data_IF_399942754193
#
_entry.id   IF_399942754193
#
_cell.length_a   1.000
_cell.length_b   1.000
_cell.length_c   1.000
_cell.angle_alpha   90.00
_cell.angle_beta   90.00
_cell.angle_gamma   90.00
#
_symmetry.space_group_name_H-M   'P 1'
#
loop_
_entity.id
_entity.type
_entity.pdbx_description
1 polymer ?
#
# COMPACT_ATOMS: atom_id res chain seq x y z
N UNK A 1 -13.52 0.82 13.86
CA UNK A 1 -13.54 0.11 11.83
C UNK A 1 -13.08 -0.60 11.87
N UNK A 2 -13.67 -1.84 11.06
CA UNK A 2 -12.43 -2.84 10.61
C UNK A 2 -12.86 -2.46 8.99
N UNK A 3 -11.43 -1.53 8.74
CA UNK A 3 -11.60 -1.53 7.24
C UNK A 3 -10.23 -3.14 6.99
N UNK A 4 -10.63 -3.59 5.70
CA UNK A 4 -9.32 -4.25 5.46
C UNK A 4 -8.63 -3.21 4.93
N UNK A 5 -7.26 -3.08 5.67
CA UNK A 5 -6.32 -2.63 5.35
C UNK A 5 -5.92 -2.98 4.28
N UNK A 6 -5.61 -2.32 3.26
CA UNK A 6 -4.73 -2.24 1.66
C UNK A 6 -3.88 -1.11 1.55
N UNK A 7 -2.60 -1.98 0.78
CA UNK A 7 -1.55 -1.30 0.54
C UNK A 7 -1.60 -0.08 0.16
N UNK A 8 -1.00 0.87 0.37
CA UNK A 8 -0.72 2.35 -0.56
C UNK A 8 0.23 3.31 -0.49
N UNK A 9 0.50 3.71 -1.63
CA UNK A 9 1.69 4.62 -2.03
C UNK A 9 1.31 5.83 -2.01
N UNK A 10 2.33 6.96 -1.76
CA UNK A 10 2.31 8.48 -1.36
C UNK A 10 3.12 8.88 -2.46
N UNK A 11 2.66 9.99 -3.95
CA UNK A 11 3.16 10.65 -4.51
C UNK A 11 3.20 12.42 -4.08
N UNK A 12 4.10 12.51 -3.54
CA UNK A 12 3.96 14.37 -3.05
C UNK A 12 4.72 15.46 -4.37
N UNK A 13 3.98 16.02 -5.14
CA UNK A 13 4.37 17.15 -5.58
C UNK A 13 4.72 18.05 -4.47
N UNK A 14 5.44 18.96 -3.76
CA UNK A 14 6.37 19.11 -3.00
C UNK A 14 5.85 20.57 -3.87
N UNK A 15 5.09 22.40 -3.66
CA UNK A 15 5.69 23.41 -4.17
C UNK A 15 6.34 23.90 -3.63
N UNK A 16 7.06 24.79 -4.80
CA UNK A 16 8.34 25.81 -4.52
C UNK A 16 8.27 26.42 -3.53
N UNK A 17 8.93 26.48 -2.65
CA UNK A 17 8.93 27.07 -1.17
C UNK A 17 9.74 28.85 -1.88
N UNK A 18 8.62 29.76 -1.97
CA UNK A 18 8.82 30.80 -1.34
C UNK A 18 8.26 31.78 -0.28
N UNK A 19 9.82 32.24 0.38
CA UNK A 19 9.47 32.98 1.24
C UNK A 19 8.09 33.70 1.67
N UNK A 20 7.09 33.80 2.28
CA UNK A 20 6.27 34.67 2.48
C UNK A 20 4.73 34.34 2.76
N UNK A 21 4.28 34.69 3.49
CA UNK A 21 2.79 35.37 4.27
C UNK A 21 1.79 33.95 3.80
N UNK A 22 0.52 33.57 5.34
CA UNK A 22 -0.47 32.90 4.75
C UNK A 22 -1.89 33.71 4.44
N UNK A 23 -2.07 32.82 3.59
CA UNK A 23 -3.46 33.47 2.75
C UNK A 23 -4.72 32.68 3.14
N UNK A 24 -5.51 33.17 3.85
CA UNK A 24 -6.89 32.65 4.19
C UNK A 24 -7.72 32.59 3.18
N UNK A 25 -8.65 31.69 3.23
CA UNK A 25 -10.23 31.90 3.07
C UNK A 25 -10.33 31.86 1.11
N UNK A 26 -10.87 30.51 0.92
CA UNK A 26 -11.84 30.43 -0.13
C UNK A 26 -12.85 29.17 -0.07
N UNK A 27 -13.73 29.08 1.00
CA UNK A 27 -15.19 28.72 0.82
C UNK A 27 -16.29 29.22 0.80
N UNK A 28 -16.20 29.50 -0.39
CA UNK A 28 -17.50 30.07 -0.47
C UNK A 28 -18.87 28.96 -0.52
N UNK A 29 -19.88 28.66 0.08
CA UNK A 29 -21.07 28.38 0.30
C UNK A 29 -22.12 28.78 -0.45
N UNK A 30 -22.35 27.69 -1.85
CA UNK A 30 -23.83 27.99 -1.93
C UNK A 30 -24.50 26.68 -2.05
N UNK A 31 -26.04 26.45 -0.86
CA UNK A 31 -26.64 25.08 -0.92
C UNK A 31 -27.65 25.77 -1.90
N UNK A 32 -27.89 24.67 -3.12
CA UNK A 32 -28.97 24.08 -4.04
C UNK A 32 -29.21 23.17 -3.86
N UNK A 33 -30.88 23.31 -3.04
CA UNK A 33 -31.48 22.06 -3.17
C UNK A 33 -32.07 21.20 -4.36
N UNK A 34 -31.67 20.22 -4.65
CA UNK A 34 -32.29 19.46 -6.06
C UNK A 34 -32.27 18.02 -5.65
N UNK A 35 -34.12 17.52 -6.16
CA UNK A 35 -34.22 16.13 -5.60
C UNK A 35 -33.59 15.28 -5.71
N UNK A 36 -33.68 13.93 -4.89
CA UNK A 36 -32.96 12.74 -5.28
C UNK A 36 -33.53 11.83 -5.77
N UNK A 37 -33.04 11.95 -7.25
CA UNK A 37 -33.12 10.65 -8.29
C UNK A 37 -32.91 9.46 -8.15
N UNK A 38 -33.30 8.61 -7.58
CA UNK A 38 -32.91 7.13 -7.44
C UNK A 38 -32.07 6.73 -8.73
N UNK A 39 -30.42 6.88 -8.77
CA UNK A 39 -29.76 6.88 -10.27
C UNK A 39 -29.32 5.28 -9.46
N UNK A 40 -29.78 4.05 -10.18
CA UNK A 40 -29.14 2.72 -9.84
C UNK A 40 -27.79 3.09 -10.47
N UNK A 41 -27.43 3.00 -9.42
CA UNK A 41 -25.86 2.48 -9.79
C UNK A 41 -25.04 1.19 -10.72
N UNK A 42 -25.16 1.50 -11.74
CA UNK A 42 -24.60 0.38 -12.97
C UNK A 42 -23.28 0.75 -12.05
N UNK A 43 -22.76 -0.55 -11.88
CA UNK A 43 -21.43 -0.54 -11.27
C UNK A 43 -20.17 -0.54 -12.38
N UNK A 44 -19.81 0.62 -12.49
CA UNK A 44 -18.77 0.88 -13.62
C UNK A 44 -17.69 0.03 -13.42
N UNK A 45 -17.19 -0.80 -14.57
CA UNK A 45 -16.53 -1.31 -14.57
C UNK A 45 -15.07 -0.50 -14.80
N UNK A 46 -14.50 -0.24 -13.83
CA UNK A 46 -13.35 0.23 -13.54
C UNK A 46 -12.02 -0.68 -14.44
N UNK A 47 -11.92 0.41 -15.86
CA UNK A 47 -11.04 -0.43 -16.90
C UNK A 47 -9.91 0.11 -16.63
N UNK A 48 -8.62 -0.50 -16.28
CA UNK A 48 -7.37 -0.18 -16.02
C UNK A 48 -6.89 0.18 -17.48
N UNK A 49 -6.12 1.50 -17.93
CA UNK A 49 -5.06 0.99 -19.15
C UNK A 49 -4.52 -0.09 -18.98
N UNK A 50 -3.85 -0.51 -20.01
CA UNK A 50 -2.78 -2.11 -19.92
C UNK A 50 -1.64 -0.74 -19.98
N UNK A 51 -1.37 -0.58 -19.01
CA UNK A 51 0.41 -0.25 -18.77
C UNK A 51 1.66 -0.86 -19.19
N UNK A 52 1.22 -1.47 -20.72
CA UNK A 52 2.49 -2.04 -21.22
C UNK A 52 2.22 -0.98 -22.76
N UNK A 53 2.32 0.41 -22.56
CA UNK A 53 2.77 1.20 -23.64
C UNK A 53 3.98 0.59 -23.71
N UNK A 54 3.95 0.27 -25.05
CA UNK A 54 5.03 0.39 -25.92
C UNK A 54 6.20 1.80 -25.81
N UNK A 55 6.28 2.84 -24.66
CA UNK A 55 6.77 3.81 -24.90
C UNK A 55 8.36 4.11 -24.66
N UNK A 56 8.95 4.07 -26.00
CA UNK A 56 10.24 4.55 -26.07
C UNK A 56 10.22 5.37 -25.45
N UNK A 57 9.68 5.80 -24.07
CA UNK A 57 10.35 7.17 -22.86
C UNK A 57 11.89 6.89 -22.72
N UNK A 58 12.23 8.30 -23.11
CA UNK A 58 13.94 8.67 -22.41
C UNK A 58 13.60 8.72 -21.07
N UNK A 59 14.31 7.79 -20.04
CA UNK A 59 14.16 7.60 -18.92
C UNK A 59 13.32 6.92 -17.77
N UNK A 60 13.74 6.99 -16.57
CA UNK A 60 13.25 5.78 -15.57
C UNK A 60 11.83 6.20 -15.43
N UNK A 61 11.43 4.73 -15.36
CA UNK A 61 9.63 4.36 -15.25
C UNK A 61 9.78 3.79 -13.68
N UNK A 62 8.61 4.48 -12.62
CA UNK A 62 8.28 3.78 -11.45
C UNK A 62 6.79 3.07 -12.14
N UNK A 63 6.76 1.68 -11.39
CA UNK A 63 5.99 0.96 -11.48
C UNK A 63 5.97 0.87 -9.64
N UNK A 64 4.42 0.34 -9.46
CA UNK A 64 3.85 -0.06 -8.48
C UNK A 64 2.89 -0.69 -8.27
N UNK A 65 3.04 -2.28 -7.44
CA UNK A 65 1.80 -3.37 -7.04
C UNK A 65 2.21 -3.61 -5.61
N UNK A 66 1.01 -3.74 -5.44
CA UNK A 66 0.84 -4.60 -3.52
C UNK A 66 0.18 -6.07 -3.68
N UNK A 67 -0.13 -6.40 -2.18
CA UNK A 67 -1.30 -7.47 -2.02
C UNK A 67 -0.77 -8.89 -2.89
N UNK A 68 0.44 -8.82 -3.24
CA UNK A 68 1.14 -9.96 -4.59
C UNK A 68 0.10 -11.55 -3.80
N UNK A 69 0.00 -11.81 -2.70
CA UNK A 69 -0.23 -12.96 -2.04
C UNK A 69 0.15 -14.39 -2.91
N UNK A 70 1.44 -14.52 -3.44
CA UNK A 70 2.03 -15.17 -4.11
C UNK A 70 1.71 -17.22 -3.36
N UNK A 71 1.29 -17.20 -2.47
CA UNK A 71 1.05 -18.47 -2.26
C UNK A 71 -0.21 -19.18 -2.78
N UNK A 72 -1.30 -18.21 -3.64
CA UNK A 72 -2.07 -18.46 -4.44
C UNK A 72 -1.37 -18.67 -5.74
N UNK A 73 -1.22 -19.72 -6.37
CA UNK A 73 -1.19 -20.37 -7.10
C UNK A 73 -0.99 -19.41 -8.54
N UNK A 74 -2.09 -19.21 -8.96
CA UNK A 74 -2.78 -17.83 -9.72
C UNK A 74 -2.08 -16.47 -9.71
N UNK A 75 -1.38 -16.27 -8.32
CA UNK A 75 -0.84 -15.21 -8.48
C UNK A 75 0.80 -14.75 -8.43
N UNK A 76 1.34 -16.19 -8.21
CA UNK A 76 2.86 -16.39 -8.98
C UNK A 76 2.60 -16.72 -10.09
N UNK A 77 1.91 -17.42 -11.02
CA UNK A 77 1.60 -17.22 -12.63
C UNK A 77 1.85 -15.98 -12.94
N UNK A 78 1.37 -14.98 -12.70
CA UNK A 78 0.90 -13.34 -12.79
C UNK A 78 2.05 -12.77 -12.72
N UNK A 79 3.04 -13.34 -11.40
CA UNK A 79 4.33 -12.41 -11.09
C UNK A 79 5.36 -13.12 -12.22
N UNK A 80 5.41 -14.78 -12.70
CA UNK A 80 6.29 -15.11 -13.49
C UNK A 80 5.85 -15.06 -14.85
N UNK A 81 4.44 -14.04 -15.25
CA UNK A 81 4.53 -13.98 -16.83
C UNK A 81 4.84 -12.70 -16.83
N UNK A 82 5.27 -11.64 -16.24
CA UNK A 82 5.57 -10.31 -16.37
C UNK A 82 7.32 -10.60 -17.34
N UNK A 83 7.53 -9.99 -18.16
CA UNK A 83 8.15 -9.79 -18.80
C UNK A 83 9.13 -9.28 -18.97
N UNK A 84 10.53 -9.89 -18.67
CA UNK A 84 11.77 -10.22 -18.55
C UNK A 84 12.96 -8.66 -19.21
N UNK A 85 12.04 -8.13 -20.18
CA UNK A 85 13.01 -7.24 -20.89
C UNK A 85 12.65 -5.82 -21.29
N UNK A 86 11.37 -6.02 -20.62
CA UNK A 86 10.95 -4.63 -20.83
C UNK A 86 11.09 -3.53 -19.84
N UNK A 87 12.28 -3.78 -18.69
CA UNK A 87 12.29 -3.18 -17.51
C UNK A 87 13.50 -2.74 -17.06
N UNK A 88 14.43 -3.24 -17.66
CA UNK A 88 16.16 -2.57 -17.95
C UNK A 88 15.99 -1.79 -17.04
N UNK A 89 15.76 -0.15 -16.73
CA UNK A 89 15.99 0.87 -16.95
C UNK A 89 14.44 1.16 -15.54
N UNK A 90 13.99 0.54 -15.13
CA UNK A 90 12.73 0.25 -14.68
C UNK A 90 12.55 0.42 -12.64
N UNK A 91 11.87 0.92 -12.05
CA UNK A 91 11.79 1.02 -10.93
C UNK A 91 10.37 0.05 -10.40
N UNK A 92 10.55 -0.88 -9.74
CA UNK A 92 9.49 -1.65 -9.03
C UNK A 92 9.07 -1.14 -7.35
N UNK A 93 8.28 -0.37 -7.40
CA UNK A 93 8.04 -0.40 -5.59
C UNK A 93 6.78 -1.51 -5.37
N UNK A 94 7.45 -2.30 -4.51
CA UNK A 94 6.48 -3.50 -3.52
C UNK A 94 6.04 -2.87 -2.69
N UNK A 95 4.88 -2.72 -2.56
CA UNK A 95 3.91 -2.05 -1.16
C UNK A 95 3.40 -3.35 -0.27
N UNK A 96 4.18 -4.29 0.39
CA UNK A 96 3.85 -4.91 1.28
C UNK A 96 2.63 -6.07 0.94
N UNK A 97 2.85 -7.16 1.43
CA UNK A 97 1.97 -8.31 1.34
C UNK A 97 2.11 -9.31 0.17
N UNK A 98 2.87 -9.87 0.21
CA UNK A 98 4.13 -10.70 -1.07
C UNK A 98 3.72 -12.01 -0.51
N UNK A 99 3.99 -12.59 0.50
CA UNK A 99 3.78 -14.07 0.63
C UNK A 99 3.62 -14.43 2.06
N UNK A 100 2.48 -15.70 2.52
CA UNK A 100 2.59 -15.87 3.82
C UNK A 100 3.63 -17.23 3.94
N UNK A 101 3.88 -17.79 2.73
CA UNK A 101 5.50 -17.97 3.27
C UNK A 101 7.26 -17.88 2.48
N UNK A 102 7.52 -18.03 3.47
CA UNK A 102 9.02 -17.63 3.02
C UNK A 102 10.10 -18.08 1.92
N UNK A 103 9.47 -18.93 1.72
CA UNK A 103 10.18 -19.85 0.59
C UNK A 103 9.26 -19.09 -1.00
N UNK A 104 8.33 -18.52 -0.99
CA UNK A 104 7.15 -18.11 -2.01
C UNK A 104 7.31 -16.55 -1.69
N UNK A 105 8.21 -15.69 -1.15
CA UNK A 105 8.65 -14.29 -0.48
C UNK A 105 9.79 -14.36 -1.38
N UNK A 106 11.10 -15.10 -1.31
CA UNK A 106 12.38 -15.16 -1.79
C UNK A 106 12.00 -15.72 -3.38
N UNK A 107 11.23 -16.40 -4.12
CA UNK A 107 11.18 -16.57 -4.97
C UNK A 107 10.39 -15.83 -5.96
N UNK A 108 9.29 -15.29 -5.30
CA UNK A 108 8.43 -13.49 -5.92
C UNK A 108 9.61 -12.35 -6.23
N UNK A 109 10.18 -12.81 -4.87
CA UNK A 109 11.26 -10.86 -5.11
C UNK A 109 12.65 -11.45 -5.84
N UNK A 110 12.47 -12.31 -5.65
CA UNK A 110 14.09 -13.30 -7.23
C UNK A 110 13.61 -12.67 -8.30
N UNK A 111 12.07 -13.33 -8.56
CA UNK A 111 11.50 -13.11 -10.27
C UNK A 111 11.59 -11.50 -10.43
N UNK A 112 10.77 -10.44 -9.77
CA UNK A 112 10.89 -9.05 -9.12
C UNK A 112 12.03 -8.76 -9.52
N UNK A 113 13.07 -9.08 -8.89
CA UNK A 113 14.67 -8.42 -9.32
C UNK A 113 15.23 -9.12 -10.38
N UNK A 114 14.90 -9.55 -11.24
CA UNK A 114 15.37 -10.21 -12.44
C UNK A 114 14.50 -9.64 -13.34
N UNK A 115 13.58 -8.83 -13.52
CA UNK A 115 12.41 -8.56 -14.16
C UNK A 115 12.99 -6.42 -14.24
N UNK A 116 13.19 -6.56 -12.66
CA UNK A 116 13.16 -4.63 -13.01
C UNK A 116 14.60 -4.52 -12.60
N UNK A 117 14.99 -3.59 -13.08
CA UNK A 117 16.39 -3.02 -12.57
C UNK A 117 16.61 -2.54 -11.09
N UNK A 118 15.44 -2.06 -10.25
CA UNK A 118 15.43 -1.27 -9.15
C UNK A 118 14.00 -2.06 -8.47
N UNK A 119 14.11 -2.47 -7.32
CA UNK A 119 12.92 -3.23 -6.54
C UNK A 119 12.98 -2.52 -5.21
N UNK A 120 12.13 -1.68 -5.08
CA UNK A 120 12.22 -1.23 -3.52
C UNK A 120 11.49 -1.99 -2.74
N UNK A 121 10.84 -2.10 -1.92
CA UNK A 121 10.39 -2.74 -1.00
C UNK A 121 10.03 -2.25 0.62
N UNK A 122 8.77 -2.40 0.86
CA UNK A 122 8.12 -2.38 2.01
C UNK A 122 7.44 -3.61 3.07
N UNK A 123 8.02 -4.09 4.02
CA UNK A 123 7.30 -4.91 4.49
C UNK A 123 5.93 -4.98 4.78
N UNK A 124 4.95 -5.07 4.50
CA UNK A 124 3.85 -5.37 5.21
C UNK A 124 3.72 -6.95 5.94
N UNK A 125 3.65 -6.48 7.16
CA UNK A 125 3.70 -7.60 8.14
C UNK A 125 2.23 -7.89 8.27
N UNK A 126 2.04 -9.34 7.47
CA UNK A 126 0.97 -9.98 7.79
C UNK A 126 1.40 -11.58 8.76
N UNK A 127 1.09 -11.36 9.88
CA UNK A 127 1.11 -12.68 10.85
C UNK A 127 3.15 -13.09 10.74
N UNK A 128 2.99 -13.93 11.94
CA UNK A 128 4.18 -14.63 11.93
C UNK A 128 4.52 -15.79 10.19
N UNK A 129 5.53 -16.24 10.69
CA UNK A 129 5.58 -17.43 9.31
C UNK A 129 5.44 -18.89 10.58
N UNK A 130 4.62 -19.57 10.31
CA UNK A 130 4.31 -21.11 10.39
C UNK A 130 5.66 -21.40 10.03
N UNK A 131 6.78 -21.92 10.24
CA UNK A 131 8.32 -22.78 9.47
C UNK A 131 7.61 -24.29 9.70
N UNK A 132 7.61 -24.56 8.52
CA UNK A 132 6.91 -26.12 7.86
C UNK A 132 8.32 -26.86 8.39
N UNK A 133 9.66 -26.34 8.82
CA UNK A 133 10.65 -27.54 8.88
C UNK A 133 10.93 -27.39 10.38
N UNK A 134 11.16 -28.95 11.12
CA UNK A 134 11.50 -28.85 12.35
C UNK A 134 12.58 -28.49 13.15
N UNK A 135 13.07 -26.75 13.53
CA UNK A 135 14.24 -26.55 13.62
C UNK A 135 14.16 -27.20 15.28
N UNK A 136 15.67 -27.46 15.26
CA UNK A 136 15.52 -28.19 16.95
C UNK A 136 15.33 -27.66 17.95
N UNK A 137 14.58 -26.46 18.38
CA UNK A 137 13.92 -25.92 19.43
C UNK A 137 12.51 -25.08 18.78
N UNK A 138 11.65 -25.42 19.17
CA UNK A 138 10.20 -25.23 18.31
C UNK A 138 9.91 -24.21 19.35
N UNK A 139 9.89 -23.28 18.65
CA UNK A 139 9.65 -21.70 19.23
C UNK A 139 8.75 -21.32 17.71
N UNK A 140 7.63 -20.80 18.04
CA UNK A 140 7.15 -19.84 16.57
C UNK A 140 7.70 -18.88 16.58
N UNK A 141 8.45 -18.47 15.04
CA UNK A 141 9.03 -17.30 15.30
C UNK A 141 8.00 -15.77 15.27
N UNK A 142 8.64 -15.16 16.17
CA UNK A 142 7.84 -13.87 16.12
C UNK A 142 7.62 -13.38 14.92
N UNK A 143 7.01 -11.96 15.19
CA UNK A 143 6.22 -11.02 13.58
C UNK A 143 8.02 -9.99 13.82
N UNK A 144 8.96 -9.67 14.67
CA UNK A 144 10.27 -8.93 14.66
C UNK A 144 11.25 -9.98 13.44
N UNK A 145 11.36 -11.52 14.29
CA UNK A 145 12.15 -12.35 13.53
C UNK A 145 12.14 -12.46 12.07
N UNK A 146 10.57 -12.33 11.64
CA UNK A 146 9.84 -12.22 10.26
C UNK A 146 10.27 -11.10 10.03
N UNK A 147 10.08 -10.13 10.36
CA UNK A 147 10.51 -8.96 9.41
C UNK A 147 12.19 -9.17 9.18
N UNK A 148 12.86 -9.09 10.18
CA UNK A 148 14.19 -9.48 10.22
C UNK A 148 15.18 -10.19 8.69
N UNK A 149 13.96 -11.41 9.08
CA UNK A 149 14.92 -12.28 7.80
C UNK A 149 13.97 -11.83 6.49
N UNK A 150 12.98 -11.39 6.08
CA UNK A 150 12.61 -10.90 4.99
C UNK A 150 13.68 -9.64 4.70
N UNK A 151 14.13 -8.89 5.51
CA UNK A 151 14.73 -7.52 5.39
C UNK A 151 16.66 -8.05 4.60
N UNK A 152 17.01 -9.38 5.88
CA UNK A 152 18.31 -9.89 5.29
C UNK A 152 18.04 -10.62 3.91
N UNK A 153 16.70 -11.29 3.68
CA UNK A 153 16.37 -11.72 1.82
C UNK A 153 16.45 -10.69 0.64
N UNK A 154 15.74 -9.89 1.45
CA UNK A 154 15.68 -8.56 0.73
C UNK A 154 17.27 -8.35 0.31
N UNK A 155 17.97 -7.89 1.13
CA UNK A 155 19.33 -7.35 0.91
C UNK A 155 20.52 -8.20 -0.02
N UNK A 156 20.58 -9.41 0.33
CA UNK A 156 20.70 -10.49 -0.10
C UNK A 156 20.06 -10.87 -2.03
N UNK A 157 19.33 -10.17 -2.00
CA UNK A 157 18.47 -10.58 -3.08
C UNK A 157 18.98 -9.36 -3.94
N UNK A 158 19.20 -7.88 -3.49
CA UNK A 158 19.56 -6.28 -3.87
C UNK A 158 18.51 -5.69 -4.05
N UNK A 159 17.27 -5.97 -3.24
CA UNK A 159 15.75 -5.40 -3.15
C UNK A 159 16.19 -4.30 -2.08
N UNK A 160 15.69 -2.70 -2.35
CA UNK A 160 16.05 -1.54 -1.85
C UNK A 160 15.39 -1.81 -0.54
N UNK A 161 15.43 -1.51 0.86
CA UNK A 161 14.48 -1.53 1.42
C UNK A 161 14.84 -0.34 2.69
N UNK A 162 15.60 0.90 1.56
CA UNK A 162 15.94 1.97 2.66
C UNK A 162 15.62 2.52 1.29
N UNK A 163 15.60 4.48 1.86
CA UNK A 163 15.45 5.33 1.30
C UNK A 163 16.85 5.02 -0.19
N UNK A 164 16.56 5.50 -1.54
CA UNK A 164 17.46 5.91 -1.97
C UNK A 164 17.06 7.34 -3.74
N UNK A 165 18.34 7.68 -4.14
CA UNK A 165 18.09 8.31 -5.22
C UNK A 165 18.29 7.71 -6.52
N UNK A 166 17.67 7.49 -7.55
CA UNK A 166 17.50 6.85 -9.06
C UNK A 166 17.25 8.21 -10.07
N UNK A 167 18.40 8.34 -10.87
CA UNK A 167 18.32 9.26 -11.71
C UNK A 167 17.44 10.71 -11.55
N UNK A 168 17.86 10.86 -10.27
CA UNK A 168 17.35 12.17 -9.75
C UNK A 168 16.01 12.47 -8.78
N UNK A 169 15.43 10.96 -9.09
CA UNK A 169 14.26 10.66 -8.49
C UNK A 169 14.37 9.74 -7.56
N UNK A 170 13.68 10.82 -5.90
CA UNK A 170 14.23 10.15 -4.51
C UNK A 170 12.93 9.13 -4.26
N UNK A 171 13.41 8.04 -4.37
CA UNK A 171 12.63 6.88 -3.42
C UNK A 171 12.19 6.71 -1.85
N UNK A 172 11.61 6.87 -1.01
CA UNK A 172 11.57 6.46 -0.13
C UNK A 172 10.59 5.69 0.48
N UNK A 173 10.68 4.22 0.87
CA UNK A 173 10.11 3.75 1.88
C UNK A 173 10.46 3.72 3.42
N UNK A 174 8.99 4.02 4.25
CA UNK A 174 9.05 3.91 5.10
C UNK A 174 8.02 2.67 6.01
N UNK A 175 8.85 3.00 6.99
CA UNK A 175 8.50 2.00 8.11
C UNK A 175 7.38 2.54 9.18
N UNK A 176 6.19 1.65 8.77
CA UNK A 176 5.34 2.49 10.10
C UNK A 176 3.93 1.25 10.22
N UNK A 177 3.67 1.49 11.28
CA UNK A 177 2.22 0.96 12.07
C UNK A 177 1.07 1.26 12.50
N UNK A 178 0.05 1.03 12.08
CA UNK A 178 -1.23 1.98 12.58
C UNK A 178 -1.44 1.38 13.87
N UNK A 179 -2.17 2.76 14.50
CA UNK A 179 -2.53 2.72 15.93
C UNK A 179 -3.48 3.17 16.08
N UNK A 180 -4.87 2.53 17.13
CA UNK A 180 -5.84 2.49 17.36
C UNK A 180 -6.45 4.00 17.91
N UNK A 181 -5.53 4.68 18.17
CA UNK A 181 -6.12 6.16 18.02
C UNK A 181 -6.50 6.97 16.91
N UNK A 182 -5.93 6.29 16.06
CA UNK A 182 -6.76 6.99 14.55
C UNK A 182 -8.03 6.87 14.00
N UNK A 183 -8.06 5.61 14.77
CA UNK A 183 -9.91 5.38 14.74
C UNK A 183 -10.91 6.19 16.19
N UNK A 184 -11.10 7.49 15.08
CA UNK A 184 -11.49 8.51 16.72
C UNK A 184 -13.01 8.55 15.96
N UNK A 185 -13.53 7.64 15.52
CA UNK A 185 -14.77 7.54 15.07
C UNK A 185 -15.87 7.36 16.31
N UNK A 186 -16.95 7.52 16.07
CA UNK A 186 -18.22 7.34 16.96
C UNK A 186 -18.51 5.80 16.53
N UNK A 187 -18.51 4.38 17.62
CA UNK A 187 -19.49 3.44 17.08
C UNK A 187 -20.82 3.27 16.29
N UNK A 188 -20.80 2.77 15.47
CA UNK A 188 -22.05 2.86 14.70
C UNK A 188 -23.17 1.83 15.42
N UNK A 189 -24.29 2.55 15.52
CA UNK A 189 -25.77 2.14 16.48
C UNK A 189 -26.46 1.07 15.26
N UNK A 190 -27.38 0.65 16.16
CA UNK A 190 -28.14 0.03 15.27
C UNK A 190 -27.93 -1.39 14.05
N UNK A 191 -26.72 -1.53 13.80
CA UNK A 191 -25.66 -2.38 13.41
C UNK A 191 -24.89 -3.25 14.17
N UNK A 192 -24.68 -4.29 13.54
CA UNK A 192 -24.00 -5.36 14.43
C UNK A 192 -23.00 -5.37 13.91
N UNK A 193 -21.92 -4.47 14.27
CA UNK A 193 -20.63 -4.64 13.55
C UNK A 193 -19.10 -5.10 14.78
N UNK A 194 -18.61 -6.12 14.47
CA UNK A 194 -17.54 -6.96 15.10
C UNK A 194 -16.68 -5.85 15.68
N UNK A 195 -15.93 -5.70 16.59
CA UNK A 195 -14.63 -5.27 17.01
C UNK A 195 -13.54 -5.44 16.00
N UNK A 196 -12.73 -4.13 15.96
CA UNK A 196 -11.41 -4.06 15.54
C UNK A 196 -10.85 -5.39 15.26
N UNK A 197 -10.30 -5.87 16.84
CA UNK A 197 -9.80 -6.82 17.20
C UNK A 197 -10.23 -8.19 16.48
N UNK A 198 -11.63 -8.62 16.53
CA UNK A 198 -12.18 -9.36 15.89
C UNK A 198 -11.89 -9.44 14.16
N UNK A 199 -12.05 -8.49 13.77
CA UNK A 199 -12.01 -8.40 12.28
C UNK A 199 -10.59 -8.33 11.52
N UNK A 200 -9.57 -7.40 12.49
CA UNK A 200 -8.47 -7.47 12.29
C UNK A 200 -7.25 -8.41 12.09
N UNK A 201 -6.93 -9.50 11.31
CA UNK A 201 -6.17 -10.52 11.49
C UNK A 201 -5.02 -10.36 12.02
N UNK A 202 -4.70 -8.82 11.70
CA UNK A 202 -2.93 -8.48 12.56
C UNK A 202 -2.83 -9.29 14.22
N UNK A 203 -4.06 -8.52 14.44
CA UNK A 203 -4.27 -8.74 16.26
C UNK A 203 -4.28 -10.13 16.75
N UNK A 204 -4.37 -11.14 16.07
CA UNK A 204 -4.21 -12.51 16.28
C UNK A 204 -3.04 -12.98 15.90
N UNK A 205 -2.63 -13.02 14.90
CA UNK A 205 -2.13 -13.24 13.83
C UNK A 205 -0.13 -12.83 14.45
N UNK A 206 -0.43 -11.96 14.41
CA UNK A 206 1.44 -11.20 14.92
C UNK A 206 1.72 -11.36 16.19
N UNK A 207 2.67 -11.60 16.76
CA UNK A 207 3.65 -12.15 17.76
C UNK A 207 4.10 -11.53 18.15
N UNK A 208 4.37 -10.51 18.86
CA UNK A 208 5.41 -9.10 19.33
C UNK A 208 5.79 -9.75 21.18
N UNK A 209 6.95 -9.30 20.68
CA UNK A 209 7.78 -9.51 22.35
C UNK A 209 6.94 -8.31 23.41
N UNK A 210 7.15 -8.87 24.47
CA UNK A 210 6.42 -8.41 25.83
C UNK A 210 6.81 -6.74 25.59
N UNK A 211 7.40 -6.06 25.41
CA UNK A 211 7.40 -4.57 25.02
C UNK A 211 6.44 -3.72 24.18
N UNK A 212 6.01 -4.74 23.30
CA UNK A 212 5.75 -4.38 21.94
C UNK A 212 3.97 -4.75 21.73
N UNK A 213 2.96 -4.04 22.24
CA UNK A 213 1.67 -4.34 22.49
C UNK A 213 0.62 -3.26 21.57
N UNK A 214 -0.14 -4.25 21.19
CA UNK A 214 -1.39 -3.37 20.42
C UNK A 214 -1.96 -2.65 21.57
N UNK A 215 -2.60 -1.54 21.29
CA UNK A 215 -3.47 -0.69 22.70
C UNK A 215 -2.51 0.40 23.05
N UNK A 216 -1.46 0.37 22.74
CA UNK A 216 -0.17 1.60 22.82
C UNK A 216 0.54 2.14 21.98
N UNK A 217 1.31 3.16 22.25
CA UNK A 217 2.19 3.38 21.32
C UNK A 217 3.42 2.90 20.81
N UNK A 218 3.58 1.75 21.97
CA UNK A 218 5.38 1.14 21.47
C UNK A 218 5.30 0.45 20.18
N UNK A 219 4.27 0.14 19.52
CA UNK A 219 4.07 -0.27 18.30
C UNK A 219 4.52 0.43 17.25
N UNK A 220 3.78 1.82 17.21
CA UNK A 220 4.08 3.03 16.84
C UNK A 220 5.11 3.76 16.60
N UNK A 221 5.95 3.71 17.64
CA UNK A 221 7.02 4.16 17.93
C UNK A 221 8.31 3.27 17.28
N UNK A 222 8.07 2.10 17.66
CA UNK A 222 9.33 0.97 17.16
C UNK A 222 9.61 1.27 15.83
N UNK A 223 8.17 1.22 14.62
CA UNK A 223 8.34 1.35 13.29
C UNK A 223 8.75 2.62 13.29
N UNK A 224 8.28 3.69 13.58
CA UNK A 224 8.70 5.06 13.48
C UNK A 224 10.79 5.00 13.49
N UNK A 225 11.02 4.73 14.69
CA UNK A 225 12.14 4.47 15.18
C UNK A 225 13.72 4.07 13.91
N UNK A 226 12.69 2.93 13.22
CA UNK A 226 13.67 2.48 12.36
C UNK A 226 13.95 3.22 11.34
N UNK A 227 12.57 4.54 10.74
CA UNK A 227 13.46 5.35 9.74
C UNK A 227 14.38 6.12 10.23
N UNK A 228 15.16 6.52 11.05
CA UNK A 228 15.95 7.67 11.98
C UNK A 228 17.23 7.23 11.51
N UNK A 229 17.33 5.83 11.20
CA UNK A 229 18.39 5.66 10.59
C UNK A 229 18.94 6.34 9.03
N UNK A 230 17.81 6.46 8.81
CA UNK A 230 17.73 6.73 7.16
C UNK A 230 17.79 8.63 6.94
N UNK A 231 17.70 9.26 8.49
CA UNK A 231 17.76 10.50 7.95
C UNK A 231 18.59 11.59 7.46
N UNK A 232 19.76 11.34 7.09
CA UNK A 232 21.14 11.36 6.28
C UNK A 232 20.55 11.59 4.76
N UNK A 233 20.26 10.53 4.00
CA UNK A 233 20.05 10.04 2.91
C UNK A 233 18.45 10.88 2.69
N UNK A 234 17.34 11.21 3.59
CA UNK A 234 16.26 11.18 3.05
C UNK A 234 16.64 13.01 3.06
N UNK A 235 17.21 13.81 3.64
CA UNK A 235 18.11 15.09 3.52
C UNK A 235 18.37 15.24 2.63
N UNK A 236 19.38 14.27 1.91
CA UNK A 236 20.27 14.58 0.36
C UNK A 236 19.28 14.50 -0.58
N UNK A 237 18.32 13.54 -0.32
CA UNK A 237 17.25 13.43 -1.29
C UNK A 237 16.32 14.30 -1.42
N UNK A 238 16.03 15.15 -0.34
CA UNK A 238 15.03 16.24 -0.30
C UNK A 238 15.75 17.66 -0.47
N UNK A 239 17.14 17.61 -0.60
CA UNK A 239 17.66 18.36 -1.32
C UNK A 239 18.31 18.31 -2.64
N UNK A 240 18.22 17.79 -3.02
CA UNK A 240 18.41 16.90 -4.58
C UNK A 240 17.42 16.39 -5.50
N UNK A 241 16.68 16.08 -5.19
CA UNK A 241 15.27 16.04 -5.91
C UNK A 241 13.80 16.51 -6.09
N UNK A 242 13.61 16.72 -7.13
CA UNK A 242 12.65 17.46 -7.55
C UNK A 242 11.07 16.57 -7.40
N UNK A 243 11.22 15.42 -7.28
CA UNK A 243 10.12 14.13 -7.26
C UNK A 243 10.77 13.34 -6.12
N UNK A 244 9.62 13.15 -5.61
CA UNK A 244 9.75 11.94 -4.43
C UNK A 244 8.72 10.89 -4.66
N UNK A 245 8.84 9.80 -4.27
CA UNK A 245 7.91 8.60 -3.80
C UNK A 245 8.44 8.11 -2.77
N UNK A 246 7.30 8.69 -1.70
CA UNK A 246 7.22 7.73 -0.36
C UNK A 246 6.17 6.66 -0.16
N UNK A 247 6.31 5.41 0.06
CA UNK A 247 5.69 4.59 0.24
C UNK A 247 5.36 3.61 1.39
N UNK A 248 4.50 3.03 2.19
CA UNK A 248 4.55 2.88 3.14
C UNK A 248 3.12 1.56 3.41
N UNK A 249 2.95 0.12 3.73
CA UNK A 249 1.64 -0.53 3.32
C UNK A 249 0.57 0.24 4.85
N UNK A 250 0.84 1.40 5.08
CA UNK A 250 -0.66 2.31 5.44
C UNK A 250 -0.04 3.36 5.77
N UNK A 251 -0.66 4.48 4.30
CA UNK A 251 -0.37 5.93 3.90
C UNK A 251 -1.89 6.22 4.12
N UNK A 252 -2.06 7.72 3.85
CA UNK A 252 -3.54 8.29 3.64
C UNK A 252 -4.11 8.61 2.10
N UNK A 253 -2.94 8.47 1.56
CA UNK A 253 -3.20 9.34 -0.02
C UNK A 253 -3.22 7.70 -0.82
N UNK A 254 -4.17 6.96 -1.36
CA UNK A 254 -4.31 5.82 -2.17
C UNK A 254 -4.21 5.82 -3.94
N UNK A 255 -2.80 5.57 -3.45
CA UNK A 255 -2.54 4.85 -4.60
C UNK A 255 -2.71 3.33 -4.46
N UNK A 256 -3.96 2.43 -5.07
CA UNK A 256 -4.45 1.33 -4.88
C UNK A 256 -3.62 0.46 -6.24
N UNK A 257 -2.54 -0.17 -5.98
CA UNK A 257 -2.45 -1.03 -6.78
C UNK A 257 -2.11 -2.52 -6.81
N UNK A 258 -3.21 -3.15 -5.75
CA UNK A 258 -3.07 -4.48 -5.36
C UNK A 258 -3.14 -5.10 -6.38
N UNK A 259 -2.45 -6.46 -6.64
CA UNK A 259 -3.22 -7.62 -7.73
C UNK A 259 -3.98 -8.28 -7.04
N UNK A 260 -4.44 -8.51 -5.60
CA UNK A 260 -5.47 -8.71 -4.55
C UNK A 260 -5.63 -10.62 -4.78
N UNK A 261 -6.15 -10.64 -3.67
CA UNK A 261 -6.57 -12.00 -3.72
C UNK A 261 -7.19 -12.78 -4.96
N UNK A 262 -7.05 -13.55 -5.75
CA UNK A 262 -7.77 -14.49 -6.87
C UNK A 262 -9.52 -14.26 -6.85
N UNK A 263 -10.33 -14.27 -5.74
CA UNK A 263 -11.26 -14.36 -5.37
C UNK A 263 -11.57 -13.13 -5.61
N UNK A 264 -10.89 -12.18 -5.22
CA UNK A 264 -11.20 -10.84 -5.10
C UNK A 264 -11.16 -10.10 -6.42
N UNK A 265 -10.34 -10.36 -7.71
CA UNK A 265 -9.58 -10.46 -8.92
C UNK A 265 -11.15 -10.56 -9.25
N UNK A 266 -11.63 -11.62 -9.12
CA UNK A 266 -12.60 -12.50 -9.63
C UNK A 266 -13.77 -11.08 -10.24
N UNK A 267 -14.04 -10.54 -8.94
CA UNK A 267 -14.90 -9.51 -8.92
C UNK A 267 -14.86 -8.13 -8.92
N UNK A 268 -13.68 -8.03 -10.07
CA UNK A 268 -13.06 -6.83 -10.35
C UNK A 268 -13.27 -5.55 -9.23
N UNK A 269 -12.84 -6.13 -8.27
CA UNK A 269 -13.70 -4.22 -7.11
C UNK A 269 -11.84 -4.20 -6.61
N UNK A 270 -11.27 -4.88 -6.76
CA UNK A 270 -9.69 -4.24 -6.42
C UNK A 270 -8.81 -4.90 -7.43
N UNK A 271 -8.83 -5.72 -8.00
CA UNK A 271 -8.26 -6.17 -9.22
C UNK A 271 -8.50 -6.83 -10.53
N UNK A 272 -7.45 -7.00 -11.85
CA UNK A 272 -7.92 -8.04 -12.82
C UNK A 272 -7.03 -9.15 -13.27
N UNK A 273 -7.20 -9.62 -14.24
CA UNK A 273 -6.21 -10.50 -14.70
C UNK A 273 -5.00 -10.53 -15.55
N UNK A 274 -5.57 -9.31 -16.15
CA UNK A 274 -4.63 -8.33 -17.08
C UNK A 274 -4.28 -7.35 -16.53
N UNK A 275 -4.47 -7.23 -15.67
CA UNK A 275 -3.43 -6.16 -14.66
C UNK A 275 -1.79 -5.82 -14.69
N UNK A 276 -1.20 -5.16 -15.34
CA UNK A 276 0.16 -5.00 -14.91
C UNK A 276 0.49 -3.84 -13.58
N UNK A 277 1.60 -3.93 -13.36
CA UNK A 277 2.47 -3.34 -12.69
C UNK A 277 1.91 -2.10 -13.10
N UNK A 278 1.52 -0.66 -12.03
CA UNK A 278 0.84 0.85 -12.25
C UNK A 278 2.02 1.51 -12.48
N UNK A 279 1.96 1.73 -13.83
CA UNK A 279 2.80 2.83 -13.76
C UNK A 279 3.03 4.13 -13.48
N UNK A 280 3.35 4.92 -12.47
CA UNK A 280 3.09 6.12 -11.62
C UNK A 280 3.74 7.69 -12.16
N UNK A 281 5.00 7.12 -12.34
CA UNK A 281 6.08 7.92 -12.99
C UNK A 281 6.74 7.54 -14.86
N UNK A 282 6.67 8.28 -15.59
CA UNK A 282 7.92 8.20 -16.46
C UNK A 282 7.96 9.51 -17.39
N UNK A 283 9.35 9.53 -17.84
CA UNK A 283 9.51 10.67 -18.64
C UNK A 283 9.56 12.40 -17.99
N UNK A 284 10.20 12.19 -16.39
CA UNK A 284 10.33 12.92 -15.19
C UNK A 284 9.23 13.34 -14.96
N UNK A 285 7.95 12.85 -15.27
CA UNK A 285 6.85 13.19 -14.65
C UNK A 285 5.76 12.34 -13.80
N UNK A 286 4.87 12.62 -13.18
CA UNK A 286 4.19 11.80 -12.26
C UNK A 286 2.56 11.93 -13.40
N UNK A 287 2.21 10.24 -13.24
CA UNK A 287 0.87 9.92 -13.74
C UNK A 287 0.03 11.26 -13.60
N UNK A 288 -0.87 11.79 -14.76
CA UNK A 288 -1.90 13.08 -14.41
C UNK A 288 -2.79 12.30 -13.43
N UNK A 289 -3.35 11.23 -13.82
CA UNK A 289 -4.32 10.58 -13.28
C UNK A 289 -4.29 9.23 -11.86
N UNK A 290 -4.39 9.63 -10.80
CA UNK A 290 -4.04 8.40 -9.96
C UNK A 290 -5.02 7.20 -10.38
N UNK A 291 -5.10 6.45 -10.69
CA UNK A 291 -5.84 5.06 -10.99
C UNK A 291 -7.06 5.21 -10.04
N UNK A 292 -8.45 5.10 -11.16
CA UNK A 292 -9.68 5.35 -10.20
C UNK A 292 -9.17 4.02 -10.01
N UNK A 293 -9.75 3.81 -8.21
CA UNK A 293 -10.50 2.48 -7.83
C UNK A 293 -11.37 3.05 -7.24
N UNK A 294 -12.73 1.83 -6.82
CA UNK A 294 -14.10 2.29 -6.55
C UNK A 294 -13.84 2.97 -5.07
N UNK A 295 -13.04 3.27 -4.64
CA UNK A 295 -13.16 3.47 -2.94
C UNK A 295 -12.52 4.85 -2.43
N UNK A 296 -11.32 4.79 -3.05
CA UNK A 296 -10.89 5.99 -3.64
C UNK A 296 -11.16 7.40 -4.47
N UNK A 297 -11.93 6.79 -5.67
CA UNK A 297 -12.59 7.75 -5.99
C UNK A 297 -13.81 7.77 -5.23
N UNK A 298 -14.73 6.91 -4.62
CA UNK A 298 -15.66 7.60 -3.48
C UNK A 298 -15.10 8.89 -2.65
N UNK A 299 -14.09 7.98 -2.43
CA UNK A 299 -13.48 8.97 -0.62
C UNK A 299 -12.55 10.43 -1.60
N UNK A 300 -11.93 10.57 -2.41
CA UNK A 300 -12.21 11.84 -3.22
C UNK A 300 -13.23 12.59 -3.16
N UNK A 301 -14.60 12.43 -3.27
CA UNK A 301 -16.07 12.95 -2.83
C UNK A 301 -16.75 12.96 -2.19
N UNK A 302 -16.28 11.67 -1.52
CA UNK A 302 -17.09 12.14 -0.04
C UNK A 302 -15.86 12.25 1.06
N UNK A 303 -15.32 12.90 1.69
CA UNK A 303 -14.64 12.85 2.54
C UNK A 303 -15.62 12.68 3.93
N UNK A 304 -14.56 11.40 4.37
CA UNK A 304 -14.87 10.58 5.69
C UNK A 304 -14.71 11.83 6.85
N UNK A 305 -15.48 11.79 7.75
CA UNK A 305 -15.55 13.19 8.96
C UNK A 305 -15.98 12.18 10.31
N UNK A 306 -15.54 12.22 11.19
CA UNK A 306 -15.88 11.19 12.37
C UNK A 306 -17.53 11.75 12.79
N UNK A 307 -18.00 12.58 12.07
CA UNK A 307 -19.31 12.08 12.09
C UNK A 307 -20.29 11.77 11.39
N UNK A 308 -19.64 11.11 10.17
CA UNK A 308 -20.56 10.05 8.86
C UNK A 308 -20.36 8.58 9.26
N UNK A 309 -21.37 8.69 10.13
CA UNK A 309 -21.75 7.22 10.78
C UNK A 309 -22.03 6.01 9.70
N UNK A 310 -22.39 6.49 8.07
CA UNK A 310 -22.81 5.78 7.36
C UNK A 310 -21.93 4.66 7.09
N UNK A 311 -22.46 3.16 6.85
CA UNK A 311 -21.31 2.01 6.28
C UNK A 311 -21.33 2.78 4.71
N UNK A 312 -20.05 2.53 4.31
CA UNK A 312 -19.40 2.33 2.85
C UNK A 312 -20.77 1.72 2.41
N UNK A 313 -20.80 2.30 0.91
CA UNK A 313 -21.83 0.97 0.25
C UNK A 313 -21.35 0.24 -0.29
N UNK A 314 -19.80 -0.44 -0.38
CA UNK A 314 -19.75 -1.38 -0.52
C UNK A 314 -19.51 -2.62 0.50
N UNK A 315 -19.46 -2.52 1.67
CA UNK A 315 -19.79 -3.08 2.92
C UNK A 315 -21.24 -2.83 3.54
N UNK A 316 -22.05 -2.00 3.30
CA UNK A 316 -23.35 -1.62 3.98
C UNK A 316 -24.32 -2.98 3.36
N UNK A 317 -24.30 -4.10 2.61
CA UNK A 317 -24.62 -5.13 2.49
C UNK A 317 -24.46 -6.37 2.79
N UNK A 318 -23.23 -6.39 3.84
CA UNK A 318 -23.25 -7.29 4.68
C UNK A 318 -23.51 -7.00 5.74
N UNK A 319 -24.41 -5.99 6.27
CA UNK A 319 -23.86 -5.99 7.63
C UNK A 319 -25.69 -5.83 8.10
N UNK A 320 -26.55 -6.16 8.49
CA UNK A 320 -28.15 -6.44 8.53
C UNK A 320 -28.26 -5.32 9.96
N UNK A 321 -29.50 -4.77 9.89
CA UNK A 321 -29.85 -3.71 10.83
C UNK A 321 -30.62 -4.49 11.98
N UNK A 322 -29.97 -4.23 13.45
CA UNK A 322 -30.80 -4.62 14.68
C UNK A 322 -31.73 -3.99 14.91
#
# INVERSE_FOLDING_TARGET
MAQFFYSACACLQLPPRHPGTPSSSLYSSQLGSAPQRRIGIKQAVVTRPQVETDGCGTGTRVFVVSDLHTDYSENMCWVKSLSSRTHDNDVLVVAGDVAETYTNFLLTMSILKDKFRHVFFFAGLRGSWQSPSPIPRGLPLGSLDKLDKLLDACLKLGVETKPGIIDGLGVIPLYSWYHESFDGERDITGIRIPSLEMACKDFHVCKWPDDLKNGGTSLALYFDSLNDENWYIVEDILRRCSHIISFSHFVPRYVQAPLAYPRERKRRMNGGEDWLPFCIYSSGNFAERVSPCYWSDYYSVNPRTPEVTQLAPWVSRFYTKV
#
